data_IF_253583822131
#
_entry.id   IF_253583822131
#
_cell.length_a   1.000
_cell.length_b   1.000
_cell.length_c   1.000
_cell.angle_alpha   90.00
_cell.angle_beta   90.00
_cell.angle_gamma   90.00
#
_symmetry.space_group_name_H-M   'P 1'
#
loop_
_entity.id
_entity.type
_entity.pdbx_description
1 polymer ?
#
# COMPACT_ATOMS: atom_id res chain seq x y z
N UNK A 1 1.97 1.41 2.85
CA UNK A 1 3.06 -0.41 2.63
C UNK A 1 1.76 -1.53 1.59
N UNK A 2 0.54 -1.19 2.04
CA UNK A 2 -0.23 -2.32 1.01
C UNK A 2 -0.21 -1.88 -0.78
N UNK A 3 -0.37 -0.20 -0.96
CA UNK A 3 -0.47 -0.35 -2.37
C UNK A 3 1.94 -0.66 -3.09
N UNK A 4 2.61 -0.76 -2.15
CA UNK A 4 3.92 -1.02 -2.35
C UNK A 4 3.77 -2.87 -2.70
N UNK A 5 3.17 -3.21 -1.62
CA UNK A 5 2.89 -4.82 -2.08
C UNK A 5 2.27 -4.95 -3.23
N UNK A 6 0.90 -4.45 -3.39
CA UNK A 6 0.41 -4.48 -4.90
C UNK A 6 0.68 -3.93 -6.22
N UNK A 7 1.87 -3.42 -5.66
CA UNK A 7 2.63 -2.39 -7.05
C UNK A 7 3.68 -3.60 -7.53
N UNK A 8 4.29 -4.32 -6.27
CA UNK A 8 5.16 -5.47 -6.85
C UNK A 8 4.65 -6.47 -7.25
N UNK A 9 3.53 -7.21 -7.06
CA UNK A 9 2.61 -8.34 -7.67
C UNK A 9 1.97 -7.56 -9.16
N UNK A 10 1.85 -6.07 -9.19
CA UNK A 10 1.41 -6.19 -10.32
C UNK A 10 2.43 -5.96 -12.00
N UNK A 11 3.43 -5.67 -11.45
CA UNK A 11 4.71 -5.13 -12.38
C UNK A 11 6.01 -5.65 -11.74
N UNK A 12 6.00 -6.79 -10.93
CA UNK A 12 7.15 -7.44 -10.74
C UNK A 12 8.85 -6.89 -10.43
N UNK A 13 8.10 -5.45 -10.21
CA UNK A 13 9.75 -4.61 -9.74
C UNK A 13 10.11 -4.56 -8.24
N UNK A 14 11.35 -4.32 -7.90
CA UNK A 14 11.39 -4.45 -6.68
C UNK A 14 12.25 -2.58 -6.27
N UNK A 15 11.94 -1.70 -7.44
CA UNK A 15 12.50 -0.82 -6.86
C UNK A 15 11.19 0.23 -6.67
N UNK A 16 10.55 0.26 -5.70
CA UNK A 16 9.51 0.92 -5.41
C UNK A 16 10.00 1.59 -3.95
N UNK A 17 8.89 2.52 -4.04
CA UNK A 17 9.23 3.37 -3.23
C UNK A 17 7.73 4.73 -2.76
N UNK A 18 7.17 5.01 -1.88
CA UNK A 18 6.05 6.23 -1.69
C UNK A 18 6.39 7.56 -1.09
N UNK A 19 6.24 8.50 -1.31
CA UNK A 19 6.11 9.89 -0.91
C UNK A 19 4.85 10.43 -0.34
N UNK A 20 4.52 11.41 0.47
CA UNK A 20 3.59 11.86 0.85
C UNK A 20 3.43 13.23 0.03
N UNK A 21 2.78 13.32 -0.71
CA UNK A 21 1.98 14.22 -1.33
C UNK A 21 0.48 14.72 -0.33
N UNK A 22 0.60 15.64 -0.12
CA UNK A 22 -0.97 15.91 1.21
C UNK A 22 -2.54 16.32 -0.12
N UNK A 23 -1.96 17.05 -1.45
CA UNK A 23 -2.95 17.38 -2.37
C UNK A 23 -3.45 16.23 -2.87
N UNK A 24 -2.56 14.97 -2.57
CA UNK A 24 -3.38 14.01 -3.69
C UNK A 24 -3.68 14.33 -5.14
N UNK A 25 -2.72 15.32 -5.75
CA UNK A 25 -2.89 15.52 -7.15
C UNK A 25 -2.25 14.76 -7.99
N UNK A 26 -0.56 13.94 -7.51
CA UNK A 26 -0.20 13.34 -8.50
C UNK A 26 0.35 11.65 -7.61
N UNK A 27 -1.02 10.94 -8.48
CA UNK A 27 -1.35 9.41 -8.31
C UNK A 27 0.05 8.79 -8.13
N UNK A 28 0.58 8.58 -9.58
CA UNK A 28 2.12 7.58 -9.76
C UNK A 28 2.90 8.78 -10.19
N UNK A 29 4.12 8.17 -9.75
CA UNK A 29 5.51 8.79 -10.56
C UNK A 29 6.37 7.64 -11.03
N UNK A 30 6.93 8.02 -12.33
CA UNK A 30 7.92 6.77 -12.79
C UNK A 30 9.42 7.02 -13.23
N UNK A 31 10.37 6.71 -12.58
CA UNK A 31 11.43 7.48 -12.94
C UNK A 31 12.32 6.60 -14.28
N UNK A 32 13.11 7.14 -15.13
CA UNK A 32 13.99 6.33 -16.21
C UNK A 32 14.86 6.59 -15.75
N UNK A 33 15.60 5.42 -16.55
CA UNK A 33 16.99 5.18 -16.96
C UNK A 33 17.98 6.35 -17.38
N UNK A 34 17.18 6.87 -17.76
CA UNK A 34 18.26 8.12 -18.58
C UNK A 34 17.74 9.90 -17.72
N UNK A 35 17.36 9.69 -16.22
CA UNK A 35 17.06 10.75 -15.53
C UNK A 35 16.01 11.93 -15.87
N UNK A 36 15.09 10.96 -16.23
CA UNK A 36 13.64 11.30 -17.15
C UNK A 36 12.53 11.22 -15.58
N UNK A 37 11.41 11.49 -15.14
CA UNK A 37 10.61 11.19 -14.77
C UNK A 37 9.46 12.00 -15.19
N UNK A 38 8.17 10.96 -15.04
CA UNK A 38 6.83 11.18 -15.59
C UNK A 38 6.02 10.80 -14.15
N UNK A 39 4.84 12.08 -13.99
CA UNK A 39 3.92 11.92 -13.05
C UNK A 39 2.59 11.70 -13.51
N UNK A 40 1.52 11.33 -12.92
CA UNK A 40 0.62 10.67 -13.43
C UNK A 40 -0.80 11.59 -12.47
N UNK A 41 -0.89 13.17 -13.41
CA UNK A 41 -2.01 13.90 -12.83
C UNK A 41 -3.36 13.61 -12.35
N UNK A 42 -4.19 13.98 -11.75
CA UNK A 42 -5.52 13.96 -11.62
C UNK A 42 -5.96 14.31 -10.33
N UNK A 43 -7.03 14.66 -9.86
CA UNK A 43 -8.54 15.10 -9.49
C UNK A 43 -8.43 13.63 -8.80
N UNK A 44 -8.73 13.64 -7.50
CA UNK A 44 -8.63 12.51 -6.67
C UNK A 44 -10.32 12.05 -6.40
N UNK A 45 -10.80 11.40 -8.01
CA UNK A 45 -11.84 10.52 -8.00
C UNK A 45 -11.57 9.78 -8.78
N UNK A 46 -12.40 8.56 -8.00
CA UNK A 46 -11.70 6.54 -8.72
C UNK A 46 -12.22 6.45 -10.10
N UNK A 47 -13.52 7.42 -10.80
CA UNK A 47 -13.94 7.02 -11.75
C UNK A 47 -13.15 6.95 -12.80
N UNK A 48 -11.95 7.86 -12.87
CA UNK A 48 -10.95 7.91 -13.71
C UNK A 48 -9.92 6.35 -13.59
N UNK A 49 -9.54 5.91 -12.02
CA UNK A 49 -9.00 4.43 -12.25
C UNK A 49 -9.71 3.54 -12.90
N UNK A 50 -11.41 3.61 -12.64
CA UNK A 50 -12.01 2.80 -12.81
C UNK A 50 -12.11 2.49 -14.58
N UNK A 51 -12.56 3.54 -14.94
CA UNK A 51 -12.55 3.80 -16.34
C UNK A 51 -11.30 3.38 -17.56
N UNK A 52 -10.21 3.46 -16.67
CA UNK A 52 -9.44 2.69 -17.66
C UNK A 52 -8.97 1.43 -17.02
N UNK A 53 -9.24 0.79 -16.17
CA UNK A 53 -9.62 -0.91 -16.20
C UNK A 53 -10.56 -1.43 -16.77
N UNK A 54 -11.92 -0.38 -17.04
CA UNK A 54 -12.76 -1.03 -17.80
C UNK A 54 -12.65 -0.95 -19.66
N UNK A 55 -12.55 0.31 -20.09
CA UNK A 55 -12.42 0.75 -21.65
C UNK A 55 -10.82 0.83 -21.93
N UNK A 56 -11.04 0.05 -23.04
CA UNK A 56 -9.41 0.14 -23.89
C UNK A 56 -9.43 1.42 -24.41
N UNK A 57 -10.21 2.38 -24.64
CA UNK A 57 -9.91 4.10 -24.73
C UNK A 57 -10.84 4.45 -24.50
N UNK A 58 -10.51 5.71 -24.08
CA UNK A 58 -11.33 6.23 -23.87
C UNK A 58 -11.59 8.02 -24.83
N UNK A 59 -12.98 8.08 -25.54
CA UNK A 59 -13.57 8.93 -26.47
C UNK A 59 -14.06 10.45 -25.83
N UNK A 60 -14.54 10.15 -24.40
CA UNK A 60 -14.61 11.27 -24.01
C UNK A 60 -13.71 11.33 -22.57
N UNK A 61 -14.30 12.92 -21.96
CA UNK A 61 -13.30 13.28 -20.94
C UNK A 61 -13.99 12.80 -19.83
N UNK A 62 -13.53 11.65 -18.82
CA UNK A 62 -14.41 11.17 -17.41
C UNK A 62 -14.20 12.10 -16.11
N UNK A 63 -13.07 12.68 -16.65
CA UNK A 63 -12.97 14.06 -15.41
C UNK A 63 -12.19 15.25 -16.05
N UNK A 64 -13.34 16.35 -15.09
CA UNK A 64 -12.34 17.75 -15.83
C UNK A 64 -10.50 17.70 -15.75
N UNK A 65 -9.69 18.03 -16.79
CA UNK A 65 -8.82 18.25 -16.52
C UNK A 65 -7.96 19.01 -15.29
N UNK A 66 -6.89 18.73 -14.64
CA UNK A 66 -6.61 19.66 -13.41
C UNK A 66 -5.73 20.69 -14.72
N UNK A 67 -6.34 22.15 -13.92
CA UNK A 67 -5.96 23.45 -14.43
C UNK A 67 -4.59 23.99 -13.77
N UNK A 68 -3.35 23.51 -14.61
CA UNK A 68 -2.11 23.47 -13.91
C UNK A 68 -1.81 25.03 -13.48
N UNK A 69 -2.70 26.26 -14.57
CA UNK A 69 -2.22 27.53 -13.84
C UNK A 69 -3.31 28.11 -12.38
N UNK A 70 -3.75 27.04 -11.72
CA UNK A 70 -4.64 27.29 -10.60
C UNK A 70 -4.16 26.37 -9.64
N UNK A 71 -3.22 25.24 -9.96
CA UNK A 71 -2.70 24.30 -9.27
C UNK A 71 -1.95 24.79 -8.04
N UNK A 72 -1.79 24.37 -7.03
CA UNK A 72 -1.22 24.63 -5.65
C UNK A 72 -0.09 24.08 -5.21
N UNK A 73 0.84 24.78 -4.87
CA UNK A 73 2.47 24.39 -4.64
C UNK A 73 2.34 23.01 -4.33
N UNK A 74 3.06 22.32 -4.93
CA UNK A 74 3.41 20.38 -4.78
C UNK A 74 4.29 19.89 -3.42
N UNK A 75 3.90 19.63 -2.78
CA UNK A 75 5.13 19.29 -1.51
C UNK A 75 5.35 17.64 -1.60
N UNK A 76 6.37 16.84 -1.86
CA UNK A 76 6.61 15.67 -1.67
C UNK A 76 7.50 15.69 -0.39
N UNK A 77 7.49 14.50 0.55
CA UNK A 77 7.93 14.51 1.85
C UNK A 77 7.90 13.13 1.91
N UNK A 78 9.26 12.66 2.68
CA UNK A 78 9.30 11.25 2.76
C UNK A 78 8.13 10.72 3.69
N UNK A 79 8.23 8.99 3.86
CA UNK A 79 7.40 8.61 5.20
C UNK A 79 7.93 8.36 6.33
N UNK A 80 7.76 8.93 7.36
CA UNK A 80 8.64 9.06 8.37
C UNK A 80 7.70 7.68 9.10
N UNK A 81 8.94 6.56 9.43
CA UNK A 81 8.63 5.82 10.34
C UNK A 81 8.83 5.66 11.99
N UNK A 82 8.95 6.70 12.04
CA UNK A 82 8.39 7.36 13.71
C UNK A 82 6.58 7.64 13.98
N UNK A 83 6.43 8.21 12.88
CA UNK A 83 4.80 8.46 13.08
C UNK A 83 3.92 7.17 11.80
N UNK A 84 4.72 6.60 11.13
CA UNK A 84 4.19 5.48 10.61
C UNK A 84 4.97 4.20 10.98
N UNK A 85 5.19 3.77 11.59
CA UNK A 85 6.03 2.34 11.85
C UNK A 85 5.90 1.43 10.52
N UNK A 86 4.81 1.08 10.32
CA UNK A 86 4.41 -0.38 9.66
C UNK A 86 5.45 0.41 8.39
N UNK A 87 5.65 0.88 7.90
CA UNK A 87 6.97 1.41 6.53
C UNK A 87 8.02 1.33 6.91
N UNK A 88 8.58 0.67 7.91
CA UNK A 88 9.74 0.25 8.16
C UNK A 88 10.05 -1.18 7.63
N UNK A 89 8.49 -1.97 7.52
CA UNK A 89 8.31 -3.36 6.83
C UNK A 89 8.72 -3.56 4.94
N UNK A 90 8.49 -1.90 4.50
CA UNK A 90 8.93 -1.86 2.75
C UNK A 90 9.85 -3.03 2.70
N UNK A 91 11.04 -2.34 2.78
CA UNK A 91 12.17 -3.11 2.25
C UNK A 91 12.60 -5.27 2.68
N UNK A 92 11.82 -5.11 3.93
CA UNK A 92 11.46 -6.52 4.27
C UNK A 92 10.75 -7.29 3.34
N UNK A 93 9.89 -6.87 3.24
CA UNK A 93 8.40 -7.50 2.04
C UNK A 93 8.95 -7.20 0.68
N UNK A 94 9.90 -6.41 0.73
CA UNK A 94 10.16 -6.41 -0.95
C UNK A 94 11.00 -7.83 -1.02
N UNK A 95 12.15 -7.57 -0.15
CA UNK A 95 13.12 -8.80 -0.12
C UNK A 95 12.34 -10.77 -0.03
N UNK A 96 11.08 -10.41 1.02
CA UNK A 96 10.12 -11.53 1.30
C UNK A 96 8.93 -11.51 1.25
N UNK A 97 8.21 -11.24 -0.34
CA UNK A 97 7.50 -11.12 -0.52
C UNK A 97 5.84 -11.83 0.16
N UNK A 98 5.79 -13.24 0.53
CA UNK A 98 5.42 -13.79 1.15
C UNK A 98 4.72 -13.28 2.63
N UNK A 99 5.49 -12.40 3.33
CA UNK A 99 5.10 -11.70 4.22
C UNK A 99 3.68 -11.05 3.92
N UNK A 100 3.21 -10.76 2.72
CA UNK A 100 1.94 -10.01 2.49
C UNK A 100 0.68 -10.79 3.19
N UNK A 101 0.96 -11.40 3.19
CA UNK A 101 -0.39 -12.43 3.85
C UNK A 101 -0.27 -12.50 5.64
N UNK A 102 0.81 -12.35 6.48
CA UNK A 102 0.56 -12.01 7.98
C UNK A 102 0.21 -10.30 7.99
N UNK A 103 0.91 -10.07 7.00
CA UNK A 103 1.22 -7.84 7.05
C UNK A 103 -0.87 -8.08 7.10
N UNK A 104 -1.43 -8.85 6.19
CA UNK A 104 -2.56 -8.51 5.61
C UNK A 104 -3.78 -8.76 7.09
N UNK A 105 -3.64 -10.06 7.46
CA UNK A 105 -4.41 -10.95 8.04
C UNK A 105 -3.93 -10.07 9.85
N UNK A 106 -3.21 -9.57 10.09
CA UNK A 106 -2.60 -8.61 11.70
C UNK A 106 -3.35 -7.53 11.18
N UNK A 107 -3.10 -6.51 10.25
CA UNK A 107 -3.57 -5.75 9.74
C UNK A 107 -5.03 -5.79 10.48
N UNK A 108 -5.74 -6.48 9.58
CA UNK A 108 -7.14 -6.52 9.71
C UNK A 108 -7.49 -6.36 11.00
N UNK A 109 -7.19 -7.33 11.67
CA UNK A 109 -7.44 -8.09 13.27
C UNK A 109 -7.30 -6.49 13.97
N UNK A 110 -5.68 -5.73 13.86
CA UNK A 110 -5.66 -4.44 14.69
C UNK A 110 -6.46 -3.06 13.65
N UNK A 111 -6.61 -3.18 13.12
CA UNK A 111 -7.91 -2.34 12.71
C UNK A 111 -8.96 -2.46 13.39
N UNK A 112 -9.75 -3.76 13.12
CA UNK A 112 -11.02 -4.08 13.72
C UNK A 112 -10.99 -3.85 15.36
N UNK A 113 -9.71 -4.52 16.20
CA UNK A 113 -9.78 -3.75 17.48
C UNK A 113 -9.83 -2.33 17.73
N UNK A 114 -8.93 -1.54 16.84
CA UNK A 114 -8.94 -0.08 16.81
C UNK A 114 -10.60 0.53 16.90
N UNK A 115 -11.07 0.61 15.45
CA UNK A 115 -12.69 0.32 15.50
C UNK A 115 -13.56 -0.13 16.42
N UNK A 116 -13.32 -0.76 17.29
CA UNK A 116 -14.52 -1.67 18.17
C UNK A 116 -13.41 -0.72 19.79
N UNK A 117 -12.92 0.03 19.49
CA UNK A 117 -11.91 0.94 20.72
C UNK A 117 -11.63 -0.04 22.01
N UNK A 118 -10.61 -1.75 21.57
CA UNK A 118 -10.39 -2.66 22.21
C UNK A 118 -8.55 -2.34 22.18
N UNK A 119 -8.43 -1.30 21.25
CA UNK A 119 -7.19 -0.82 21.49
C UNK A 119 -6.51 0.59 20.84
N UNK A 120 -5.73 1.05 21.17
CA UNK A 120 -5.28 2.42 20.51
C UNK A 120 -4.81 2.77 19.11
N UNK A 121 -4.74 3.86 18.55
CA UNK A 121 -4.17 3.84 17.06
C UNK A 121 -2.92 3.06 16.99
N UNK A 122 -1.56 3.68 17.72
CA UNK A 122 -0.51 2.94 17.34
C UNK A 122 -0.59 1.21 17.42
N UNK A 123 -1.49 0.40 18.26
CA UNK A 123 -1.64 -0.92 18.64
C UNK A 123 -1.38 -1.54 17.57
N UNK A 124 -2.01 -0.93 16.02
CA UNK A 124 -2.30 -1.55 14.89
C UNK A 124 -0.64 -2.42 14.22
N UNK A 125 0.23 -1.31 14.62
CA UNK A 125 1.36 -1.17 14.46
C UNK A 125 2.18 -2.06 14.89
N UNK A 126 1.75 -2.59 16.47
CA UNK A 126 2.10 -3.31 17.07
C UNK A 126 1.71 -4.61 17.20
N UNK A 127 0.22 -4.80 16.83
CA UNK A 127 0.11 -6.32 16.23
C UNK A 127 0.75 -6.77 14.74
N UNK A 128 1.33 -6.15 14.01
CA UNK A 128 1.41 -6.37 12.73
C UNK A 128 2.46 -6.70 13.10
N UNK A 129 3.27 -6.26 13.88
CA UNK A 129 4.91 -6.09 14.33
C UNK A 129 4.95 -7.85 15.03
N UNK A 130 3.93 -8.08 16.13
CA UNK A 130 3.91 -9.19 16.63
C UNK A 130 3.70 -10.69 16.08
N UNK A 131 2.51 -10.48 15.09
CA UNK A 131 2.64 -11.61 14.35
C UNK A 131 4.01 -11.75 13.05
N UNK A 132 4.63 -10.55 12.93
CA UNK A 132 5.71 -11.20 12.14
C UNK A 132 6.64 -11.97 12.43
N UNK A 133 6.89 -11.49 13.95
CA UNK A 133 7.88 -11.88 14.75
C UNK A 133 7.68 -13.07 15.32
N UNK A 134 6.44 -13.23 15.68
CA UNK A 134 6.02 -15.07 15.72
C UNK A 134 6.10 -15.93 14.32
N UNK A 135 5.41 -15.72 13.13
CA UNK A 135 5.38 -16.56 12.01
C UNK A 135 6.72 -16.72 11.47
N UNK A 136 7.55 -15.32 11.56
CA UNK A 136 8.81 -15.01 10.19
C UNK A 136 8.44 -14.69 9.01
N UNK A 137 9.18 -15.70 8.01
CA UNK A 137 8.68 -15.37 6.28
C UNK A 137 8.08 -16.69 6.63
N UNK A 138 7.19 -16.74 5.85
CA UNK A 138 5.90 -17.83 5.36
C UNK A 138 6.83 -18.47 4.13
N UNK A 139 6.36 -19.90 3.89
CA UNK A 139 7.32 -20.41 2.28
C UNK A 139 5.34 -20.78 1.92
N UNK A 140 5.39 -20.14 1.25
CA UNK A 140 3.82 -20.18 0.42
C UNK A 140 4.36 -20.99 -1.13
N UNK A 141 3.59 -21.60 -1.25
CA UNK A 141 3.63 -22.56 -2.76
C UNK A 141 2.11 -22.88 -3.67
N UNK A 142 1.16 -22.61 -2.52
CA UNK A 142 -0.07 -22.64 -2.94
C UNK A 142 -1.17 -21.84 -2.29
N UNK A 143 -2.40 -21.45 -2.86
CA UNK A 143 -3.51 -20.58 -2.43
C UNK A 143 -4.14 -21.06 -0.88
N UNK A 144 -3.65 -22.52 -1.22
CA UNK A 144 -4.50 -23.14 0.61
C UNK A 144 -3.57 -22.94 1.28
N UNK A 145 -2.18 -22.64 1.58
CA UNK A 145 -1.13 -22.47 2.17
C UNK A 145 -1.36 -20.41 2.90
N UNK A 146 -1.44 -20.10 1.40
CA UNK A 146 -2.20 -18.36 1.79
C UNK A 146 -3.02 -18.56 2.95
N UNK A 147 -4.71 -18.96 2.85
CA UNK A 147 -5.88 -19.32 3.64
C UNK A 147 -5.22 -19.63 5.08
N UNK A 148 -4.31 -20.89 5.23
CA UNK A 148 -3.94 -21.69 6.64
C UNK A 148 -3.07 -20.09 6.73
N UNK A 149 -2.32 -19.50 6.33
CA UNK A 149 -1.26 -18.24 7.37
C UNK A 149 -2.31 -17.11 7.84
N UNK A 150 -3.24 -17.23 6.83
CA UNK A 150 -4.32 -15.64 7.19
C UNK A 150 -4.91 -16.62 8.23
N UNK A 151 -5.72 -17.79 8.47
CA UNK A 151 -6.45 -18.27 9.56
C UNK A 151 -5.69 -18.27 10.88
N UNK A 152 -4.01 -18.52 10.88
CA UNK A 152 -3.43 -18.94 12.06
C UNK A 152 -2.95 -17.52 12.61
N UNK A 153 -2.40 -16.49 11.62
CA UNK A 153 -2.73 -15.58 12.09
C UNK A 153 -3.32 -14.65 12.50
N UNK A 154 -4.54 -15.00 12.36
CA UNK A 154 -6.10 -13.88 13.21
C UNK A 154 -5.97 -14.79 14.33
N UNK A 155 -5.72 -16.41 14.72
CA UNK A 155 -6.06 -16.89 15.79
C UNK A 155 -5.12 -16.84 16.39
N UNK A 156 -4.05 -16.41 16.58
CA UNK A 156 -2.78 -15.80 16.97
C UNK A 156 -3.14 -14.27 17.91
N UNK A 157 -3.71 -13.62 17.26
CA UNK A 157 -3.84 -12.51 17.26
C UNK A 157 -5.27 -12.64 17.83
N UNK A 158 -6.09 -13.41 18.61
CA UNK A 158 -7.13 -13.48 19.35
C UNK A 158 -7.05 -14.22 20.40
N UNK A 159 -6.07 -15.03 20.55
CA UNK A 159 -5.79 -15.46 21.82
C UNK A 159 -4.72 -14.74 22.84
#
# INVERSE_FOLDING_TARGET
LFEIIEAYHLYDFKEIDALIEPRSLVHAMCEFKNGASTAYFSKADMKLAISDAIFEKQDTPILEAVDFSKMPALKFHPISTKKYPIFKLKNTFLKEPNLGVIINAANEVGVYNFLENKSGFLDIAKCIFKAIDHFGVPKISSIEEVFEYDFKTREYLRS
#
